data_IF_403527317015
#
_entry.id   IF_403527317015
#
_cell.length_a   1.000
_cell.length_b   1.000
_cell.length_c   1.000
_cell.angle_alpha   90.00
_cell.angle_beta   90.00
_cell.angle_gamma   90.00
#
_symmetry.space_group_name_H-M   'P 1'
#
loop_
_entity.id
_entity.type
_entity.pdbx_description
1 polymer ?
#
# COMPACT_ATOMS: atom_id res chain seq x y z
N UNK A 1 -29.91 -15.77 -7.85
CA UNK A 1 -28.79 -16.54 -8.47
C UNK A 1 -27.60 -16.43 -8.23
N UNK A 2 -27.18 -17.70 -7.24
CA UNK A 2 -25.80 -17.45 -7.16
C UNK A 2 -24.70 -17.56 -7.51
N UNK A 3 -23.85 -16.62 -7.42
CA UNK A 3 -22.58 -16.25 -8.93
C UNK A 3 -21.59 -17.41 -8.35
N UNK A 4 -21.60 -18.27 -7.50
CA UNK A 4 -20.81 -18.80 -6.81
C UNK A 4 -20.71 -20.25 -7.95
N UNK A 5 -22.13 -20.75 -8.39
CA UNK A 5 -22.64 -21.91 -9.12
C UNK A 5 -22.04 -21.56 -10.27
N UNK A 6 -21.89 -20.74 -10.97
CA UNK A 6 -21.22 -20.14 -12.53
C UNK A 6 -19.63 -20.06 -12.47
N UNK A 7 -18.94 -20.69 -11.19
CA UNK A 7 -17.69 -20.99 -11.42
C UNK A 7 -17.46 -22.47 -11.46
N UNK A 8 -18.46 -23.04 -11.14
CA UNK A 8 -18.11 -24.40 -11.11
C UNK A 8 -19.24 -25.06 -12.05
N UNK A 9 -20.06 -24.19 -12.84
CA UNK A 9 -21.21 -25.14 -13.54
C UNK A 9 -20.32 -25.22 -15.25
N UNK A 10 -19.48 -24.51 -15.57
CA UNK A 10 -19.11 -24.82 -16.86
C UNK A 10 -18.20 -26.06 -17.44
N UNK A 11 -18.05 -27.07 -16.25
CA UNK A 11 -16.89 -28.19 -16.81
C UNK A 11 -17.67 -29.11 -16.26
N UNK A 12 -17.61 -30.21 -17.54
CA UNK A 12 -18.51 -31.58 -17.93
C UNK A 12 -18.27 -32.26 -17.11
N UNK A 13 -16.49 -32.45 -17.36
CA UNK A 13 -16.06 -33.58 -16.95
C UNK A 13 -15.33 -33.23 -15.79
N UNK A 14 -14.22 -32.36 -15.69
CA UNK A 14 -13.09 -32.38 -15.04
C UNK A 14 -13.28 -30.71 -14.18
N UNK A 15 -13.30 -30.80 -12.62
CA UNK A 15 -12.81 -29.74 -12.15
C UNK A 15 -11.33 -29.38 -12.33
N UNK A 16 -11.16 -28.13 -12.78
CA UNK A 16 -9.68 -27.44 -12.49
C UNK A 16 -9.01 -27.01 -11.79
N UNK A 17 -7.99 -27.50 -11.21
CA UNK A 17 -7.45 -27.22 -9.72
C UNK A 17 -7.59 -25.89 -9.12
N UNK A 18 -7.29 -25.13 -10.08
CA UNK A 18 -8.42 -23.70 -9.34
C UNK A 18 -9.67 -23.80 -8.35
N UNK A 19 -10.56 -24.16 -9.28
CA UNK A 19 -11.89 -24.78 -8.61
C UNK A 19 -11.86 -25.54 -7.75
N UNK A 20 -11.38 -27.25 -7.70
CA UNK A 20 -10.88 -27.72 -6.43
C UNK A 20 -10.28 -26.87 -5.44
N UNK A 21 -9.39 -25.95 -4.99
CA UNK A 21 -8.61 -24.64 -4.57
C UNK A 21 -9.62 -23.75 -4.03
N UNK A 22 -10.94 -23.49 -4.39
CA UNK A 22 -11.97 -22.87 -4.62
C UNK A 22 -13.09 -22.61 -3.40
N UNK A 23 -13.24 -24.58 -3.90
CA UNK A 23 -14.18 -24.89 -3.23
C UNK A 23 -14.03 -25.76 -1.87
N UNK A 24 -12.33 -26.12 -1.69
CA UNK A 24 -11.53 -25.77 -0.20
C UNK A 24 -11.92 -24.68 0.42
N UNK A 25 -11.33 -23.50 0.20
CA UNK A 25 -11.45 -22.43 0.53
C UNK A 25 -13.42 -22.25 0.81
N UNK A 26 -14.21 -22.47 0.37
CA UNK A 26 -15.30 -22.30 0.31
C UNK A 26 -15.95 -22.95 1.75
N UNK A 27 -15.63 -24.34 1.86
CA UNK A 27 -15.57 -25.22 2.88
C UNK A 27 -14.89 -24.47 4.11
N UNK A 28 -13.08 -24.77 4.04
CA UNK A 28 -12.69 -24.55 5.00
C UNK A 28 -13.08 -22.94 6.35
N UNK A 29 -13.25 -21.85 5.24
CA UNK A 29 -13.91 -20.55 6.05
C UNK A 29 -15.36 -20.65 6.83
N UNK A 30 -16.14 -21.84 6.41
CA UNK A 30 -17.01 -21.90 7.21
C UNK A 30 -18.32 -21.13 6.45
N UNK A 31 -18.85 -21.54 5.26
CA UNK A 31 -19.52 -21.29 4.33
C UNK A 31 -20.73 -21.89 4.23
N UNK A 32 -22.18 -21.02 4.42
CA UNK A 32 -23.08 -22.40 4.41
C UNK A 32 -23.34 -22.20 2.82
N UNK A 33 -22.73 -21.56 1.28
CA UNK A 33 -23.26 -22.08 0.26
C UNK A 33 -22.33 -23.41 -0.28
N UNK A 34 -21.06 -23.70 0.36
CA UNK A 34 -20.43 -24.83 0.16
C UNK A 34 -21.35 -26.04 -0.04
N UNK A 35 -22.54 -26.21 0.66
CA UNK A 35 -23.39 -27.50 -0.01
C UNK A 35 -23.95 -27.16 -1.04
N UNK A 36 -24.93 -26.28 -1.17
CA UNK A 36 -25.48 -25.67 -2.45
C UNK A 36 -24.58 -26.04 -3.58
N UNK A 37 -22.47 -25.29 -3.43
CA UNK A 37 -21.99 -25.79 -4.55
C UNK A 37 -21.91 -27.03 -4.49
N UNK A 38 -21.39 -27.80 -3.55
CA UNK A 38 -20.86 -28.88 -3.77
C UNK A 38 -22.32 -30.04 -4.34
N UNK A 39 -23.42 -29.81 -3.83
CA UNK A 39 -24.65 -30.43 -4.66
C UNK A 39 -24.95 -29.91 -6.11
N UNK A 40 -24.53 -29.28 -6.71
CA UNK A 40 -24.84 -29.02 -8.16
C UNK A 40 -23.55 -30.04 -8.77
N UNK A 41 -22.57 -30.56 -8.06
CA UNK A 41 -21.31 -31.12 -8.95
C UNK A 41 -21.94 -32.50 -9.73
N UNK A 42 -21.40 -33.13 -10.57
CA UNK A 42 -21.52 -34.51 -10.92
C UNK A 42 -20.71 -35.44 -9.96
N UNK A 43 -21.27 -36.22 -9.68
CA UNK A 43 -20.55 -37.05 -8.58
C UNK A 43 -19.50 -37.66 -9.10
N UNK A 44 -18.81 -37.75 -9.95
CA UNK A 44 -17.12 -37.70 -10.37
C UNK A 44 -16.20 -36.60 -10.35
N UNK A 45 -16.90 -35.26 -10.35
CA UNK A 45 -16.62 -34.07 -9.70
C UNK A 45 -16.58 -34.06 -8.18
N UNK A 46 -17.91 -34.32 -7.61
CA UNK A 46 -17.75 -34.30 -6.12
C UNK A 46 -16.53 -35.48 -5.47
N UNK A 47 -16.34 -36.55 -6.07
CA UNK A 47 -15.03 -37.43 -6.00
C UNK A 47 -13.86 -36.90 -6.55
N UNK A 48 -13.49 -35.86 -7.25
CA UNK A 48 -11.79 -35.41 -7.36
C UNK A 48 -12.00 -34.38 -6.57
N UNK A 49 -13.27 -33.76 -5.87
CA UNK A 49 -12.50 -33.23 -4.62
C UNK A 49 -12.43 -33.63 -3.41
N UNK A 50 -13.01 -34.60 -3.20
CA UNK A 50 -13.07 -35.22 -1.58
C UNK A 50 -11.67 -35.94 -1.64
N UNK A 51 -11.05 -36.76 -3.10
CA UNK A 51 -9.46 -36.91 -3.17
C UNK A 51 -8.49 -35.64 -3.38
N UNK A 52 -8.89 -34.66 -3.84
CA UNK A 52 -7.86 -33.26 -4.12
C UNK A 52 -8.04 -33.11 -2.34
N UNK A 53 -8.77 -32.98 -1.65
CA UNK A 53 -9.25 -32.30 -0.03
C UNK A 53 -8.29 -33.29 0.47
N UNK A 54 -7.87 -34.74 0.26
CA UNK A 54 -7.21 -35.25 1.09
C UNK A 54 -6.02 -35.23 0.82
N UNK A 55 -5.49 -34.95 -0.59
CA UNK A 55 -3.62 -34.89 -1.15
C UNK A 55 -3.14 -34.20 0.00
N UNK A 56 -1.91 -34.49 -0.13
CA UNK A 56 -0.60 -33.44 0.38
C UNK A 56 -0.59 -31.73 -0.53
N UNK A 57 -0.95 -31.82 -1.71
CA UNK A 57 -1.33 -30.88 -2.16
C UNK A 57 -2.26 -29.96 -2.15
N UNK A 58 -3.35 -30.34 -1.36
CA UNK A 58 -4.41 -29.30 -0.26
C UNK A 58 -3.88 -28.68 0.69
N UNK A 59 -3.39 -29.93 1.53
CA UNK A 59 -2.76 -29.07 3.14
C UNK A 59 -1.95 -28.75 2.58
N UNK A 60 -0.95 -28.45 1.88
CA UNK A 60 0.04 -27.68 1.47
C UNK A 60 -0.14 -26.40 0.97
N UNK A 61 -1.23 -25.97 0.11
CA UNK A 61 -2.04 -25.06 -0.19
C UNK A 61 -2.32 -24.43 1.16
N UNK A 62 -3.30 -25.05 1.76
CA UNK A 62 -3.93 -24.47 3.08
C UNK A 62 -2.84 -23.25 3.74
N UNK A 63 -1.65 -24.71 3.60
CA UNK A 63 -0.70 -24.22 5.19
C UNK A 63 -0.32 -23.06 4.23
N UNK A 64 0.29 -23.01 2.92
CA UNK A 64 0.69 -21.83 2.42
C UNK A 64 -0.64 -20.49 2.35
N UNK A 65 -2.07 -21.27 1.96
CA UNK A 65 -2.77 -19.89 2.04
C UNK A 65 -3.55 -19.18 3.49
N UNK A 66 -2.82 -20.06 5.35
CA UNK A 66 -3.06 -19.56 6.26
C UNK A 66 -1.84 -18.60 6.38
N UNK A 67 -0.47 -18.86 6.01
CA UNK A 67 0.46 -17.84 6.19
C UNK A 67 0.04 -16.28 5.72
N UNK A 68 -0.69 -16.64 4.81
CA UNK A 68 -0.95 -14.94 3.99
C UNK A 68 -1.98 -14.78 4.13
N UNK A 69 -2.99 -15.04 4.49
CA UNK A 69 -4.78 -15.00 4.76
C UNK A 69 -4.99 -14.99 5.86
N UNK A 70 -5.61 -13.80 6.96
CA UNK A 70 -5.99 -14.46 8.41
C UNK A 70 -7.29 -15.28 8.01
N UNK A 71 -7.62 -15.99 8.95
CA UNK A 71 -9.37 -16.83 9.03
C UNK A 71 -9.76 -15.51 9.16
N UNK A 72 -11.18 -15.91 8.45
CA UNK A 72 -12.51 -15.52 8.88
C UNK A 72 -13.75 -16.49 8.64
N UNK A 73 -14.58 -16.35 9.29
CA UNK A 73 -15.74 -17.09 10.02
C UNK A 73 -16.85 -16.46 8.82
N UNK A 74 -17.06 -16.75 7.13
CA UNK A 74 -18.14 -16.46 7.07
C UNK A 74 -19.76 -16.44 7.14
N UNK A 75 -19.59 -17.36 7.85
CA UNK A 75 -21.84 -17.97 8.56
C UNK A 75 -21.93 -16.83 9.72
N UNK A 76 -20.79 -16.38 10.30
CA UNK A 76 -21.06 -15.32 11.31
C UNK A 76 -20.22 -14.08 10.91
N UNK A 77 -20.70 -13.50 9.98
CA UNK A 77 -20.20 -12.05 10.10
C UNK A 77 -21.30 -11.27 10.69
N UNK A 78 -20.79 -10.13 11.42
CA UNK A 78 -21.65 -8.90 11.78
C UNK A 78 -22.33 -8.35 10.75
N UNK A 79 -23.35 -7.18 11.29
CA UNK A 79 -24.06 -6.51 10.16
C UNK A 79 -23.32 -5.14 9.90
N UNK A 80 -22.71 -5.05 10.81
CA UNK A 80 -21.54 -3.99 10.61
C UNK A 80 -20.09 -4.15 10.56
N UNK A 81 -19.48 -3.82 9.67
CA UNK A 81 -18.08 -4.65 9.89
C UNK A 81 -17.18 -3.47 10.44
N UNK A 82 -16.31 -4.28 10.96
CA UNK A 82 -15.06 -2.73 11.93
C UNK A 82 -14.26 -2.91 10.83
N UNK A 83 -13.11 -1.87 11.21
CA UNK A 83 -12.10 -1.54 10.13
C UNK A 83 -11.06 -3.11 9.80
N UNK A 84 -11.03 -3.89 11.06
CA UNK A 84 -10.05 -4.99 11.02
C UNK A 84 -10.71 -5.96 9.74
N UNK A 85 -11.94 -6.56 9.94
CA UNK A 85 -12.75 -7.70 9.39
C UNK A 85 -12.36 -6.95 7.99
N UNK A 86 -12.98 -5.54 7.66
CA UNK A 86 -12.92 -5.16 6.54
C UNK A 86 -11.33 -5.40 5.66
N UNK A 87 -10.65 -5.28 6.26
CA UNK A 87 -9.05 -5.52 5.85
C UNK A 87 -8.78 -6.63 5.16
N UNK A 88 -8.93 -7.77 6.33
CA UNK A 88 -9.27 -9.13 6.23
C UNK A 88 -9.78 -9.63 4.68
N UNK A 89 -10.82 -8.91 4.95
CA UNK A 89 -12.00 -9.62 3.66
C UNK A 89 -11.77 -8.92 2.28
N UNK A 90 -11.32 -7.63 2.31
CA UNK A 90 -10.36 -7.00 1.12
C UNK A 90 -9.15 -7.63 0.74
N UNK A 91 -8.19 -8.00 2.00
CA UNK A 91 -6.89 -9.52 1.53
C UNK A 91 -7.67 -10.42 0.54
N UNK A 92 -8.44 -11.05 0.87
CA UNK A 92 -9.30 -12.38 0.57
C UNK A 92 -9.73 -11.61 -1.22
N UNK A 93 -10.42 -10.50 -1.31
CA UNK A 93 -10.72 -10.20 -2.50
C UNK A 93 -9.62 -10.01 -3.51
N UNK A 94 -8.35 -9.39 -3.19
CA UNK A 94 -7.01 -8.88 -3.93
C UNK A 94 -6.70 -10.04 -4.26
N UNK A 95 -6.30 -11.41 -3.04
CA UNK A 95 -5.64 -12.49 -3.65
C UNK A 95 -6.30 -13.37 -4.17
N UNK A 96 -7.73 -12.63 -4.88
CA UNK A 96 -8.82 -13.78 -5.91
C UNK A 96 -8.98 -15.42 -4.67
N UNK A 97 -8.73 -15.74 -3.81
CA UNK A 97 -9.09 -16.72 -3.10
C UNK A 97 -10.43 -17.43 -3.40
N UNK A 98 -11.85 -16.60 -3.03
CA UNK A 98 -12.85 -16.81 -2.93
C UNK A 98 -13.39 -15.92 -4.62
N UNK A 99 -13.03 -15.79 -5.25
CA UNK A 99 -12.97 -15.15 -6.46
C UNK A 99 -15.10 -13.93 -6.84
N UNK A 100 -15.44 -14.93 -7.28
CA UNK A 100 -17.52 -14.57 -7.19
C UNK A 100 -17.99 -14.89 -6.43
N UNK A 101 -17.49 -15.79 -5.36
CA UNK A 101 -18.07 -16.35 -4.48
C UNK A 101 -18.02 -15.60 -3.48
N UNK A 102 -17.15 -15.06 -3.10
CA UNK A 102 -17.49 -13.20 -1.90
C UNK A 102 -18.99 -12.55 -2.59
N UNK A 103 -19.23 -12.30 -3.74
CA UNK A 103 -20.54 -11.71 -3.90
C UNK A 103 -21.67 -12.45 -3.23
N UNK A 104 -22.09 -13.66 -2.87
CA UNK A 104 -22.76 -14.41 -2.70
C UNK A 104 -22.46 -14.41 -1.26
N UNK A 105 -21.39 -14.17 -0.71
CA UNK A 105 -21.08 -14.59 0.86
C UNK A 105 -21.21 -13.26 1.48
N UNK A 106 -21.32 -12.09 1.26
CA UNK A 106 -21.62 -10.38 1.89
C UNK A 106 -23.02 -10.02 1.17
N UNK A 107 -23.92 -9.80 2.70
CA UNK A 107 -25.27 -8.98 2.43
C UNK A 107 -24.82 -7.98 1.59
N UNK A 108 -25.81 -6.86 0.93
CA UNK A 108 -26.11 -5.68 0.28
C UNK A 108 -25.33 -4.64 1.20
N UNK A 109 -25.25 -4.69 2.33
CA UNK A 109 -25.09 -3.93 3.35
C UNK A 109 -23.38 -3.46 3.68
N UNK A 110 -22.57 -5.55 3.64
CA UNK A 110 -21.47 -5.76 4.31
C UNK A 110 -21.00 -5.25 2.85
N UNK A 111 -21.43 -5.42 1.15
CA UNK A 111 -20.47 -5.26 -0.05
C UNK A 111 -20.81 -3.35 0.18
N UNK A 112 -21.55 -2.41 0.45
CA UNK A 112 -21.65 -1.35 0.41
C UNK A 112 -20.47 -0.75 1.16
N UNK A 113 -20.42 -1.54 3.13
CA UNK A 113 -18.95 -0.91 3.32
C UNK A 113 -17.99 -1.24 2.77
N UNK A 114 -17.46 -2.30 2.48
CA UNK A 114 -16.27 -2.50 1.57
C UNK A 114 -16.38 -1.54 0.37
N UNK A 115 -16.82 -1.11 -0.02
CA UNK A 115 -16.14 -0.09 -1.31
C UNK A 115 -16.55 1.35 -0.73
N UNK A 116 -17.11 1.61 0.45
CA UNK A 116 -16.65 3.13 1.12
C UNK A 116 -15.27 2.66 1.85
N UNK A 117 -14.80 2.04 2.60
CA UNK A 117 -13.74 1.96 2.93
C UNK A 117 -12.50 2.00 1.83
N UNK A 118 -13.25 0.93 0.68
CA UNK A 118 -11.95 0.85 -0.31
C UNK A 118 -11.73 2.60 -1.06
N UNK A 119 -12.87 2.84 -1.32
CA UNK A 119 -12.62 4.49 -1.79
C UNK A 119 -12.31 5.19 -0.54
N UNK A 120 -12.19 5.39 0.55
CA UNK A 120 -11.47 5.83 1.28
C UNK A 120 -10.28 5.92 1.60
N UNK A 121 -9.85 4.69 1.36
CA UNK A 121 -8.11 4.74 1.53
C UNK A 121 -7.82 4.58 0.16
N UNK A 122 -8.23 4.74 -0.97
CA UNK A 122 -8.00 5.40 -2.11
C UNK A 122 -7.28 6.46 -1.91
N UNK A 123 -8.52 7.56 -1.41
CA UNK A 123 -8.46 8.93 -1.49
C UNK A 123 -7.04 9.70 -0.13
N UNK A 124 -7.11 8.87 0.86
CA UNK A 124 -6.19 9.11 1.47
C UNK A 124 -4.57 8.89 1.20
N UNK A 125 -4.98 7.89 0.07
CA UNK A 125 -3.52 7.37 -0.37
C UNK A 125 -2.86 8.33 -1.42
N UNK A 126 -4.39 8.87 -1.95
CA UNK A 126 -3.94 10.23 -3.31
C UNK A 126 -3.72 11.80 -2.16
N UNK A 127 -4.02 11.96 -1.32
CA UNK A 127 -3.47 12.94 -0.91
C UNK A 127 -2.44 12.84 0.52
N UNK A 128 -1.96 11.45 0.21
CA UNK A 128 -0.63 11.35 0.66
C UNK A 128 0.49 11.96 -0.04
N UNK A 129 -0.02 11.22 -1.44
CA UNK A 129 0.59 11.00 -2.66
C UNK A 129 1.23 12.66 -3.02
N UNK A 130 -0.15 13.23 -3.01
CA UNK A 130 0.06 14.85 -3.53
C UNK A 130 1.03 15.50 -2.33
N UNK A 131 0.70 15.44 -0.43
CA UNK A 131 1.44 16.03 -0.01
C UNK A 131 2.90 15.80 0.03
N UNK A 132 3.32 15.09 -0.52
CA UNK A 132 4.70 14.15 -0.65
C UNK A 132 5.50 14.98 -1.56
N UNK A 133 4.56 15.14 -3.14
CA UNK A 133 5.30 15.90 -3.91
C UNK A 133 5.01 17.01 -3.40
N UNK A 134 4.02 17.95 -2.97
CA UNK A 134 4.54 19.11 -2.15
C UNK A 134 5.49 19.47 -1.68
N UNK A 135 5.44 18.75 -0.37
CA UNK A 135 6.61 18.88 0.19
C UNK A 135 8.23 18.34 -0.28
N UNK A 136 8.33 17.90 -1.49
CA UNK A 136 9.26 17.99 -2.53
C UNK A 136 9.61 18.98 -3.21
N UNK A 137 8.41 19.98 -3.52
CA UNK A 137 8.56 21.38 -4.38
C UNK A 137 8.86 22.14 -3.53
N UNK A 138 8.10 22.48 -2.01
CA UNK A 138 8.70 23.08 -0.96
C UNK A 138 10.36 23.19 -1.05
N UNK A 139 10.40 21.97 -0.67
CA UNK A 139 12.28 21.96 -0.50
C UNK A 139 13.10 22.29 -1.90
N UNK A 140 12.40 21.70 -3.11
CA UNK A 140 13.16 22.58 -4.27
C UNK A 140 13.01 24.12 -4.50
N UNK A 141 12.13 24.78 -3.87
CA UNK A 141 11.54 25.89 -4.04
C UNK A 141 12.55 26.86 -2.88
N UNK A 142 12.62 26.42 -1.87
CA UNK A 142 13.65 26.86 -0.83
C UNK A 142 14.77 27.08 -0.66
N UNK A 143 15.43 26.20 -1.96
CA UNK A 143 16.78 26.59 -2.60
C UNK A 143 17.45 27.89 -2.76
N UNK A 144 18.03 28.23 -1.78
CA UNK A 144 17.85 29.90 -1.86
C UNK A 144 18.95 29.43 -3.52
N UNK A 145 17.96 30.47 -4.84
CA UNK A 145 19.57 30.55 -5.93
C UNK A 145 20.25 31.70 -5.97
N UNK A 146 21.34 31.48 -6.04
CA UNK A 146 22.25 32.64 -6.11
C UNK A 146 22.56 33.19 -8.14
N UNK A 147 22.26 34.26 -7.92
CA UNK A 147 22.07 34.32 -9.60
C UNK A 147 23.09 35.71 -9.99
N UNK A 148 23.75 35.98 -8.52
CA UNK A 148 24.99 36.93 -9.09
C UNK A 148 24.41 38.46 -9.80
N UNK A 149 22.84 38.66 -10.26
CA UNK A 149 22.72 39.79 -10.97
C UNK A 149 21.78 40.64 -10.36
N UNK A 150 21.86 42.40 -10.80
CA UNK A 150 20.55 43.05 -9.80
C UNK A 150 21.01 43.54 -8.64
N UNK A 151 22.40 43.38 -7.95
CA UNK A 151 22.62 43.38 -6.46
C UNK A 151 22.44 42.58 -5.45
N UNK A 152 21.76 41.38 -6.13
CA UNK A 152 21.64 40.29 -5.41
C UNK A 152 22.74 39.59 -5.15
N UNK A 153 23.58 39.03 -4.03
CA UNK A 153 24.48 38.10 -3.51
C UNK A 153 24.50 36.56 -4.97
N UNK A 154 25.77 36.66 -5.67
CA UNK A 154 26.02 35.27 -6.74
C UNK A 154 26.09 34.62 -6.31
N UNK A 155 26.79 33.84 -4.44
CA UNK A 155 27.15 33.30 -4.06
C UNK A 155 26.62 32.79 -2.57
N UNK A 156 26.66 31.60 -1.79
CA UNK A 156 26.14 31.74 -0.56
C UNK A 156 26.74 32.93 0.28
N UNK A 157 28.44 32.32 0.01
CA UNK A 157 29.49 33.48 0.59
C UNK A 157 28.70 34.62 0.73
N UNK A 158 28.97 35.13 -0.34
CA UNK A 158 28.22 36.63 -0.51
C UNK A 158 27.22 36.97 0.60
N UNK A 159 25.70 35.99 0.07
CA UNK A 159 24.79 36.32 1.04
C UNK A 159 25.44 36.25 2.72
N UNK A 160 26.23 35.26 2.91
CA UNK A 160 26.51 35.29 4.89
C UNK A 160 27.05 37.01 5.09
N UNK A 161 28.23 36.84 3.81
CA UNK A 161 29.36 38.12 4.28
C UNK A 161 28.29 39.87 4.36
N UNK A 162 26.89 39.66 3.83
CA UNK A 162 26.02 40.58 2.97
C UNK A 162 24.84 40.60 4.20
N UNK A 163 24.48 39.57 5.00
CA UNK A 163 23.04 39.73 6.03
C UNK A 163 23.53 39.03 7.07
N UNK A 164 24.84 38.14 7.73
CA UNK A 164 25.06 37.62 8.38
C UNK A 164 24.43 36.64 9.01
N UNK A 165 23.74 35.94 8.20
CA UNK A 165 22.90 34.83 8.02
C UNK A 165 22.81 33.19 6.98
N UNK A 166 23.41 32.49 7.44
CA UNK A 166 23.12 31.34 6.05
C UNK A 166 21.64 30.91 5.89
N UNK A 167 21.99 31.04 4.45
CA UNK A 167 20.54 31.14 3.65
C UNK A 167 20.23 29.53 3.56
N UNK A 168 21.08 28.73 3.65
CA UNK A 168 20.31 27.40 3.94
C UNK A 168 19.92 26.97 5.13
N UNK A 169 19.79 27.70 6.32
CA UNK A 169 19.64 27.13 7.50
C UNK A 169 18.68 28.30 8.40
N UNK A 170 18.78 29.11 7.79
CA UNK A 170 18.19 31.02 8.37
C UNK A 170 19.02 31.27 9.47
N UNK A 171 19.68 30.70 9.81
CA UNK A 171 20.68 30.76 11.56
C UNK A 171 21.88 32.35 10.94
N UNK A 172 21.98 32.62 12.79
CA UNK A 172 22.76 33.73 12.49
C UNK A 172 24.39 33.50 12.14
N UNK A 173 24.78 33.57 11.42
CA UNK A 173 26.72 33.29 11.43
C UNK A 173 27.63 33.44 12.83
N UNK A 174 27.88 32.78 13.33
CA UNK A 174 28.70 33.05 14.96
C UNK A 174 29.86 33.55 14.49
N UNK A 175 30.27 34.75 15.10
CA UNK A 175 31.51 35.14 15.30
C UNK A 175 32.77 34.18 14.87
N UNK A 176 32.58 33.06 15.84
CA UNK A 176 33.81 31.94 15.73
C UNK A 176 33.63 31.01 14.39
N UNK A 177 32.06 30.97 14.11
CA UNK A 177 32.03 30.00 12.88
C UNK A 177 32.49 30.68 11.38
N UNK A 178 32.17 32.27 11.64
CA UNK A 178 33.10 33.41 10.36
C UNK A 178 34.39 33.16 10.37
N UNK A 179 35.41 33.30 11.86
CA UNK A 179 36.53 33.16 11.52
C UNK A 179 37.29 31.96 11.57
N UNK A 180 36.22 30.39 11.42
CA UNK A 180 36.95 29.57 11.04
C UNK A 180 37.11 29.32 9.19
N UNK A 181 36.15 30.03 9.06
CA UNK A 181 35.38 30.00 7.08
C UNK A 181 36.23 30.86 6.51
N UNK A 182 36.43 32.35 6.96
CA UNK A 182 36.35 33.09 6.30
C UNK A 182 37.97 34.18 7.06
N UNK A 183 38.88 34.07 5.87
CA UNK A 183 40.14 35.17 6.03
C UNK A 183 39.81 36.57 6.27
N UNK A 184 40.50 37.36 6.66
CA UNK A 184 40.26 39.41 6.70
C UNK A 184 41.55 39.27 5.81
N UNK A 185 41.57 39.77 4.33
CA UNK A 185 42.58 40.21 3.52
C UNK A 185 43.19 41.31 3.84
N UNK A 186 44.45 42.06 4.54
CA UNK A 186 45.56 42.77 4.95
C UNK A 186 45.54 43.82 4.33
N UNK A 187 44.97 43.63 3.36
CA UNK A 187 44.93 45.33 2.00
C UNK A 187 43.89 45.95 2.26
N UNK A 188 42.78 45.14 2.22
CA UNK A 188 42.06 45.59 1.87
C UNK A 188 40.49 46.16 3.07
N UNK A 189 40.75 44.67 4.08
CA UNK A 189 39.87 44.53 5.25
C UNK A 189 38.43 43.75 4.62
N UNK A 190 38.60 43.50 3.68
CA UNK A 190 37.64 42.59 3.57
C UNK A 190 37.79 41.17 3.75
N UNK A 191 36.41 40.52 4.07
CA UNK A 191 36.52 39.10 4.47
C UNK A 191 36.72 38.01 3.06
N UNK A 192 37.68 37.52 2.93
CA UNK A 192 37.68 36.30 2.07
C UNK A 192 37.49 34.92 2.07
N UNK A 193 36.83 33.82 1.56
CA UNK A 193 36.39 32.99 1.88
C UNK A 193 37.91 31.96 1.79
N UNK A 194 38.22 30.91 3.28
CA UNK A 194 39.17 30.21 2.82
C UNK A 194 39.30 29.07 2.31
N UNK A 195 38.02 28.54 1.34
CA UNK A 195 38.62 27.54 0.38
C UNK A 195 38.58 27.72 -0.54
N UNK A 196 39.53 27.64 -1.66
CA UNK A 196 39.96 26.99 -2.45
C UNK A 196 41.39 26.32 -2.61
N UNK A 197 41.24 24.93 -2.01
CA UNK A 197 41.97 23.97 -2.23
C UNK A 197 41.82 22.81 -1.43
N UNK A 198 40.35 22.44 -2.20
CA UNK A 198 40.50 20.46 -2.16
C UNK A 198 39.40 20.55 -3.50
#
# INVERSE_FOLDING_TARGET
MNLAIYDFTPFADELPKFNLRLLLNIEDLNNSIFDEVYNILRPHQQEQYVVFKASEEAENYREYRNTKLPYINFNNLPKVLDNVLLQKIILYKKNRELRRVMYDLLSKEQKAQIIQYESLEHDLKTKEEIKEVEDSLEKKRNVLKFNGNMGEPGTVDEYILRYGVDPRTGKPETIENFFKKYTIDPKTGDPIPKEKNE
#
